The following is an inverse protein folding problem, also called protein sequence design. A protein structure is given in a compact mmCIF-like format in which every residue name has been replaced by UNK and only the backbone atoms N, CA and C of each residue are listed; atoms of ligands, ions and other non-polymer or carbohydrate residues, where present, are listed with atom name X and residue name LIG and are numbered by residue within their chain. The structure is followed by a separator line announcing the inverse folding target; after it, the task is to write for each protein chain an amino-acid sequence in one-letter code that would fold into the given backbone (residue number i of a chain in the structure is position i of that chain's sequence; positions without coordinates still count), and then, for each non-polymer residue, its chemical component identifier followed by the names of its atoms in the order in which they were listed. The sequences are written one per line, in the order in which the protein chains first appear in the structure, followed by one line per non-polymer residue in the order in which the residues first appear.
data_IF_387831568322
#
_entry.id   IF_387831568322
#
_cell.length_a   1.000
_cell.length_b   1.000
_cell.length_c   1.000
_cell.angle_alpha   90.00
_cell.angle_beta   90.00
_cell.angle_gamma   90.00
#
_symmetry.space_group_name_H-M   'P 1'
#
loop_
_entity.id
_entity.type
_entity.pdbx_description
1 polymer ?
#
# COMPACT_ATOMS: atom_id res chain seq x y z
N UNK A 1 34.20 3.40 -15.08
CA UNK A 1 33.12 4.21 -16.07
C UNK A 1 31.66 3.79 -16.17
N UNK A 2 31.01 2.79 -15.24
CA UNK A 2 29.78 2.70 -15.71
C UNK A 2 28.66 2.57 -14.64
N UNK A 3 29.17 3.43 -13.73
CA UNK A 3 28.21 3.79 -12.77
C UNK A 3 27.19 4.77 -13.08
N UNK A 4 27.40 6.13 -13.58
CA UNK A 4 26.78 7.28 -14.02
C UNK A 4 26.04 6.94 -15.78
N UNK A 5 25.65 6.03 -15.98
CA UNK A 5 25.01 5.72 -16.96
C UNK A 5 23.63 5.08 -16.84
N UNK A 6 24.06 4.31 -15.77
CA UNK A 6 22.75 3.63 -14.82
C UNK A 6 21.72 4.41 -14.05
N UNK A 7 22.46 5.24 -13.18
CA UNK A 7 22.09 6.47 -12.78
C UNK A 7 21.01 7.57 -13.99
N UNK A 8 21.64 7.85 -15.10
CA UNK A 8 21.39 8.57 -16.01
C UNK A 8 19.92 8.21 -16.57
N UNK A 9 19.55 7.07 -16.36
CA UNK A 9 18.30 6.26 -17.62
C UNK A 9 17.27 5.71 -16.24
N UNK A 10 17.69 5.17 -15.07
CA UNK A 10 16.58 5.42 -13.99
C UNK A 10 16.27 6.76 -13.59
N UNK A 11 16.88 7.72 -13.62
CA UNK A 11 16.47 9.56 -13.62
C UNK A 11 15.42 9.51 -14.87
N UNK A 12 15.29 9.51 -15.94
CA UNK A 12 14.65 9.86 -17.17
C UNK A 12 13.51 9.07 -17.28
N UNK A 13 13.60 7.36 -16.71
CA UNK A 13 12.23 6.82 -16.21
C UNK A 13 11.29 7.39 -14.89
N UNK A 14 11.94 8.54 -13.85
CA UNK A 14 11.28 9.11 -12.95
C UNK A 14 11.23 10.66 -13.57
N UNK A 15 11.82 11.04 -14.56
CA UNK A 15 11.11 12.47 -14.84
C UNK A 15 9.76 12.21 -15.92
N UNK A 16 9.32 11.13 -16.69
CA UNK A 16 8.41 10.52 -17.73
C UNK A 16 7.57 10.59 -16.49
N UNK A 17 7.15 9.82 -15.27
CA UNK A 17 6.02 9.45 -14.58
C UNK A 17 5.82 11.03 -13.74
N UNK A 18 6.40 12.16 -13.81
CA UNK A 18 5.61 13.41 -13.36
C UNK A 18 5.18 13.55 -14.62
N UNK A 19 4.54 13.22 -15.62
CA UNK A 19 3.60 13.84 -16.58
C UNK A 19 2.31 13.32 -16.85
N UNK A 20 2.47 11.67 -16.42
CA UNK A 20 1.01 11.54 -15.95
C UNK A 20 0.61 11.45 -14.94
N UNK A 21 -0.14 12.44 -14.17
CA UNK A 21 -0.80 11.82 -12.75
C UNK A 21 -1.93 11.31 -13.19
N UNK A 22 -1.90 10.23 -12.16
CA UNK A 22 -2.56 9.73 -12.80
C UNK A 22 -4.25 9.89 -11.90
N UNK A 23 -5.25 10.09 -12.67
CA UNK A 23 -6.56 11.44 -11.81
C UNK A 23 -7.28 10.19 -11.41
N UNK A 24 -7.28 9.86 -10.42
CA UNK A 24 -8.58 9.67 -9.78
C UNK A 24 -9.88 10.30 -9.81
N UNK A 25 -10.60 9.49 -10.73
CA UNK A 25 -11.89 10.09 -10.79
C UNK A 25 -13.02 9.49 -10.01
N UNK A 26 -14.03 10.17 -9.15
CA UNK A 26 -15.07 9.52 -9.00
C UNK A 26 -16.51 9.28 -9.75
N UNK A 27 -16.99 7.90 -9.63
CA UNK A 27 -18.42 7.56 -10.17
C UNK A 27 -19.41 8.01 -9.46
N UNK A 28 -19.05 8.19 -8.12
CA UNK A 28 -20.68 8.79 -7.44
C UNK A 28 -20.55 10.36 -7.56
N UNK A 29 -22.17 10.93 -7.70
CA UNK A 29 -22.44 12.42 -7.61
C UNK A 29 -22.57 12.52 -5.78
N UNK A 30 -22.75 11.29 -5.09
CA UNK A 30 -23.20 11.36 -3.41
C UNK A 30 -22.11 12.34 -2.85
N UNK A 31 -22.39 12.94 -1.83
CA UNK A 31 -21.47 13.31 -0.94
C UNK A 31 -20.93 11.89 -0.27
N UNK A 32 -19.46 12.20 0.23
CA UNK A 32 -18.83 11.37 0.87
C UNK A 32 -17.82 12.02 1.96
N UNK A 33 -17.52 11.05 2.84
CA UNK A 33 -16.85 11.36 3.78
C UNK A 33 -14.77 11.44 3.06
N UNK A 34 -13.77 12.19 3.74
CA UNK A 34 -12.24 12.23 3.17
C UNK A 34 -11.88 10.79 3.67
N UNK A 35 -11.04 10.43 2.79
CA UNK A 35 -10.20 9.08 2.97
C UNK A 35 -9.32 9.37 3.59
N UNK A 36 -8.64 8.35 4.35
CA UNK A 36 -7.93 8.51 5.25
C UNK A 36 -6.39 7.89 5.07
N UNK A 37 -5.72 8.61 4.13
CA UNK A 37 -4.47 8.13 3.08
C UNK A 37 -3.20 7.90 4.15
N UNK A 38 -2.42 7.06 4.92
CA UNK A 38 -1.57 7.29 5.82
C UNK A 38 -0.44 6.16 5.39
N UNK A 39 0.67 6.68 5.05
CA UNK A 39 2.07 6.09 4.87
C UNK A 39 2.55 5.30 6.10
N UNK A 40 3.42 4.32 6.03
CA UNK A 40 3.79 3.72 7.12
C UNK A 40 5.41 3.23 6.65
N UNK A 41 6.49 4.69 7.04
CA UNK A 41 7.94 4.11 6.89
C UNK A 41 8.52 2.75 7.67
N UNK A 42 8.90 2.07 6.86
CA UNK A 42 9.72 0.78 7.39
C UNK A 42 11.25 1.54 7.95
N UNK A 43 11.09 1.67 8.96
CA UNK A 43 12.74 2.30 9.35
C UNK A 43 13.52 1.47 10.82
N UNK A 44 14.41 2.20 11.53
CA UNK A 44 15.14 1.64 12.49
C UNK A 44 14.42 1.96 13.43
N UNK A 45 14.52 3.79 13.13
CA UNK A 45 13.46 5.00 13.78
C UNK A 45 12.63 6.13 13.38
N UNK A 46 12.50 7.22 14.02
CA UNK A 46 11.27 7.79 13.25
C UNK A 46 12.50 9.05 12.91
N UNK A 47 13.93 9.24 13.23
CA UNK A 47 14.88 10.17 12.59
C UNK A 47 15.19 9.74 11.76
N UNK A 48 15.61 8.15 11.29
CA UNK A 48 16.26 8.20 9.93
C UNK A 48 15.56 8.02 9.31
N UNK A 49 14.03 7.55 9.01
CA UNK A 49 12.91 7.42 8.68
C UNK A 49 13.04 8.92 8.11
N UNK A 50 12.90 9.86 8.82
CA UNK A 50 12.75 11.73 8.12
C UNK A 50 13.93 11.87 7.02
N UNK A 51 14.82 11.61 7.74
CA UNK A 51 16.21 11.85 6.81
C UNK A 51 16.10 10.81 5.54
N UNK A 52 15.77 9.95 5.67
CA UNK A 52 15.53 9.32 4.33
C UNK A 52 14.33 9.78 2.95
N UNK A 53 13.02 10.11 4.01
CA UNK A 53 11.92 10.35 3.69
C UNK A 53 12.78 12.46 2.63
N UNK A 54 13.52 13.30 3.15
CA UNK A 54 13.95 14.25 3.25
C UNK A 54 14.90 14.22 1.82
N UNK A 55 16.06 13.33 2.29
CA UNK A 55 16.94 13.79 1.76
C UNK A 55 16.87 12.55 0.25
N UNK A 56 16.66 10.93 0.54
CA UNK A 56 16.60 10.26 -0.53
C UNK A 56 15.23 10.45 -1.47
N UNK A 57 13.98 10.37 -1.28
CA UNK A 57 12.52 10.68 -1.61
C UNK A 57 12.37 11.72 -2.09
N UNK A 58 12.70 13.10 -1.03
CA UNK A 58 11.95 14.43 -1.54
C UNK A 58 13.00 15.21 -2.41
N UNK A 59 14.39 15.19 -1.83
CA UNK A 59 15.12 15.77 -2.74
C UNK A 59 15.80 15.14 -3.89
N UNK A 60 16.65 13.85 -4.20
CA UNK A 60 17.39 13.24 -4.52
C UNK A 60 16.23 12.39 -5.58
N UNK A 61 15.24 11.83 -5.42
CA UNK A 61 14.24 11.57 -6.31
C UNK A 61 13.19 12.15 -6.77
N UNK A 62 12.76 13.58 -6.20
CA UNK A 62 12.05 14.53 -6.18
C UNK A 62 10.60 14.44 -6.36
N UNK A 63 10.48 13.14 -5.55
CA UNK A 63 9.08 12.56 -5.02
C UNK A 63 8.31 13.91 -4.36
N UNK A 64 6.86 13.76 -4.19
CA UNK A 64 6.17 14.92 -3.80
C UNK A 64 5.12 13.48 -2.71
N UNK A 65 5.44 13.75 -1.43
CA UNK A 65 4.80 13.50 -0.09
C UNK A 65 3.77 13.75 0.54
N UNK A 66 2.46 14.26 0.32
CA UNK A 66 2.27 14.96 1.07
C UNK A 66 1.08 14.90 2.15
N UNK A 67 0.82 13.23 2.03
CA UNK A 67 0.03 12.40 2.79
C UNK A 67 0.80 12.24 4.48
N UNK A 68 0.13 11.72 5.43
CA UNK A 68 0.33 11.64 6.77
C UNK A 68 1.32 10.30 6.90
N UNK A 69 2.34 10.37 7.82
CA UNK A 69 3.47 9.69 7.79
C UNK A 69 3.91 8.78 9.28
N UNK A 70 3.39 7.97 9.35
CA UNK A 70 3.73 6.66 10.79
C UNK A 70 5.35 6.34 10.08
N UNK A 71 5.58 5.46 11.34
CA UNK A 71 7.07 4.82 10.96
C UNK A 71 6.55 3.32 12.32
N UNK A 72 6.69 2.60 11.35
CA UNK A 72 7.45 1.04 12.07
C UNK A 72 8.85 1.19 12.20
N UNK A 73 8.90 1.63 13.45
CA UNK A 73 10.39 1.74 14.39
C UNK A 73 11.06 0.58 14.68
N UNK A 74 10.97 -0.76 13.89
CA UNK A 74 11.22 -2.05 14.02
C UNK A 74 12.00 -2.30 13.39
N UNK A 75 12.64 -1.99 12.30
CA UNK A 75 13.07 -2.38 11.06
C UNK A 75 14.87 -3.10 11.43
N UNK A 76 14.78 -4.10 10.90
CA UNK A 76 16.38 -4.57 10.68
C UNK A 76 16.57 -5.34 9.75
N UNK A 77 18.13 -5.32 9.26
CA UNK A 77 18.37 -5.98 8.05
C UNK A 77 18.43 -7.09 8.77
N UNK A 78 18.28 -8.14 8.00
CA UNK A 78 18.48 -9.91 8.69
C UNK A 78 19.46 -10.44 7.72
N UNK A 79 19.82 -9.76 6.32
CA UNK A 79 21.04 -10.09 5.52
C UNK A 79 20.66 -10.07 3.92
N UNK A 80 21.15 -10.85 3.24
CA UNK A 80 21.23 -10.89 1.76
C UNK A 80 20.87 -12.56 1.35
N UNK A 81 19.40 -12.39 0.43
CA UNK A 81 18.74 -13.35 0.34
C UNK A 81 20.12 -14.48 -0.63
N UNK A 82 20.30 -15.40 0.32
CA UNK A 82 20.77 -16.63 -0.54
C UNK A 82 20.46 -17.46 -2.06
N UNK A 83 20.95 -18.25 -2.68
CA UNK A 83 19.80 -18.78 -4.18
C UNK A 83 19.36 -19.87 -3.27
N UNK A 84 19.45 -19.90 -1.70
CA UNK A 84 18.43 -20.90 -1.14
C UNK A 84 17.36 -20.34 -0.57
N UNK A 85 17.36 -19.37 -0.60
CA UNK A 85 16.11 -18.67 0.10
C UNK A 85 15.46 -17.85 -1.18
N UNK A 86 15.36 -18.17 -2.52
CA UNK A 86 14.60 -18.06 -3.50
C UNK A 86 13.56 -19.37 -3.69
N UNK A 87 14.08 -20.48 -3.39
CA UNK A 87 13.32 -21.49 -3.37
C UNK A 87 12.10 -21.38 -2.13
N UNK A 88 12.49 -20.99 -0.83
CA UNK A 88 11.54 -20.92 0.28
C UNK A 88 10.71 -19.72 0.45
N UNK A 89 10.91 -18.56 0.15
CA UNK A 89 10.25 -17.16 0.16
C UNK A 89 9.75 -16.26 -1.28
N UNK A 90 10.22 -16.99 -2.19
CA UNK A 90 9.91 -16.32 -3.51
C UNK A 90 10.92 -14.63 -3.56
N UNK A 91 11.05 -14.89 -4.91
CA UNK A 91 12.65 -13.18 -5.06
C UNK A 91 11.70 -12.16 -4.01
N UNK A 92 12.20 -11.71 -3.20
CA UNK A 92 12.61 -10.82 -2.97
C UNK A 92 12.61 -10.00 -4.39
N UNK A 93 12.08 -8.47 -4.95
CA UNK A 93 12.74 -7.77 -5.36
C UNK A 93 13.92 -7.17 -5.36
N UNK A 94 14.25 -7.07 -4.34
CA UNK A 94 16.18 -6.31 -4.22
C UNK A 94 16.75 -7.90 -3.50
N UNK A 95 16.37 -9.12 -3.41
CA UNK A 95 17.22 -9.69 -2.81
C UNK A 95 17.73 -10.04 -1.57
N UNK A 96 17.04 -9.17 0.01
CA UNK A 96 17.36 -8.62 0.56
C UNK A 96 15.85 -8.97 1.65
N UNK A 97 16.52 -9.91 3.20
CA UNK A 97 15.75 -9.75 4.28
C UNK A 97 15.86 -8.94 4.96
N UNK A 98 14.65 -8.34 5.80
CA UNK A 98 14.96 -7.58 6.92
C UNK A 98 13.58 -7.99 7.48
N UNK A 99 13.30 -7.38 8.74
CA UNK A 99 12.42 -7.70 9.34
C UNK A 99 11.38 -6.18 10.55
N UNK A 100 10.12 -6.50 9.88
CA UNK A 100 10.09 -5.32 10.68
C UNK A 100 8.59 -5.97 11.27
N UNK A 101 7.82 -5.34 12.39
CA UNK A 101 6.58 -6.22 13.14
C UNK A 101 5.46 -5.85 11.88
N UNK A 102 4.85 -4.87 11.33
CA UNK A 102 4.14 -4.50 10.09
C UNK A 102 4.44 -5.77 9.57
N UNK A 103 5.73 -6.28 8.67
CA UNK A 103 6.04 -6.87 7.90
C UNK A 103 5.49 -8.44 8.24
N UNK A 104 5.68 -8.50 9.36
CA UNK A 104 5.49 -10.24 10.10
C UNK A 104 4.07 -10.45 10.36
N UNK A 105 3.19 -8.85 11.05
CA UNK A 105 2.20 -9.13 11.38
C UNK A 105 1.27 -9.49 10.36
N UNK A 106 1.77 -8.60 9.12
CA UNK A 106 0.49 -8.92 8.58
C UNK A 106 1.02 -9.45 6.91
N UNK A 107 2.60 -10.55 7.25
CA UNK A 107 2.24 -11.36 6.58
C UNK A 107 2.79 -11.02 4.73
N UNK A 108 3.59 -9.26 4.93
CA UNK A 108 3.62 -8.63 3.99
C UNK A 108 5.21 -9.38 2.81
N UNK A 109 6.22 -10.03 3.01
CA UNK A 109 7.03 -11.19 2.91
C UNK A 109 8.20 -10.13 2.43
N UNK A 110 8.51 -9.24 3.48
CA UNK A 110 9.60 -8.57 2.79
C UNK A 110 9.58 -7.55 1.71
N UNK A 111 8.72 -7.50 1.06
CA UNK A 111 7.74 -6.91 0.14
C UNK A 111 8.50 -5.17 0.25
N UNK A 112 9.30 -4.86 -1.18
CA UNK A 112 9.78 -3.60 -0.57
C UNK A 112 8.63 -1.83 -0.32
N UNK A 113 7.38 -2.94 -1.11
CA UNK A 113 6.46 -1.56 -0.92
C UNK A 113 4.92 -2.42 -0.70
N UNK A 114 4.09 -2.10 -0.07
CA UNK A 114 2.96 -2.21 -0.03
C UNK A 114 1.46 -1.71 -0.02
N UNK A 115 0.77 -1.39 -0.72
CA UNK A 115 -0.59 -0.53 -0.52
C UNK A 115 -1.74 -1.73 0.03
N UNK A 116 -3.08 -1.26 0.72
CA UNK A 116 -3.88 -1.88 1.56
C UNK A 116 -4.73 -0.66 1.70
N UNK A 117 -6.22 -1.49 1.53
CA UNK A 117 -7.46 -0.38 2.06
C UNK A 117 -7.88 -1.12 2.66
N UNK A 118 -8.60 -0.69 3.77
CA UNK A 118 -8.92 -0.66 5.09
C UNK A 118 -10.47 -0.43 5.11
N UNK A 119 -11.77 -0.61 5.62
CA UNK A 119 -12.35 -0.33 6.12
C UNK A 119 -13.05 0.29 7.42
N UNK A 120 -13.70 0.89 7.80
CA UNK A 120 -14.00 1.52 9.23
C UNK A 120 -13.87 0.56 9.99
N UNK A 121 -14.54 -0.69 10.18
CA UNK A 121 -14.13 -1.96 11.18
C UNK A 121 -12.76 -2.20 10.97
N UNK A 122 -11.77 -1.71 10.56
CA UNK A 122 -9.89 -2.15 10.32
C UNK A 122 -9.86 -3.74 9.51
N UNK A 123 -11.39 -4.04 9.03
CA UNK A 123 -10.65 -4.88 8.51
C UNK A 123 -10.05 -4.66 6.79
N UNK A 124 -9.40 -5.64 6.26
CA UNK A 124 -8.51 -5.55 4.97
C UNK A 124 -9.70 -5.77 4.05
N UNK A 125 -9.33 -5.29 3.09
CA UNK A 125 -10.35 -4.93 1.86
C UNK A 125 -9.81 -5.24 0.85
N UNK A 126 -8.69 -4.34 0.29
CA UNK A 126 -7.93 -4.76 -0.98
C UNK A 126 -6.53 -4.53 -0.46
N UNK A 127 -5.60 -5.17 -0.96
CA UNK A 127 -4.30 -5.39 -1.46
C UNK A 127 -3.90 -5.60 -2.47
N UNK A 128 -2.19 -4.54 -2.66
CA UNK A 128 -1.65 -4.46 -3.84
C UNK A 128 -0.04 -4.60 -3.33
N UNK A 129 0.79 -5.02 -4.20
CA UNK A 129 2.04 -5.45 -4.01
C UNK A 129 2.64 -5.31 -5.88
N UNK A 130 1.69 -4.64 -6.76
CA UNK A 130 2.26 -4.36 -7.96
C UNK A 130 2.76 -3.12 -7.99
N UNK A 131 3.06 -2.93 -9.17
CA UNK A 131 3.48 -1.14 -9.79
C UNK A 131 2.84 -1.13 -10.48
N UNK A 132 1.63 -1.66 -10.52
CA UNK A 132 0.94 -0.96 -11.80
C UNK A 132 -0.93 -0.97 -11.43
N UNK A 133 -1.14 -0.17 -10.67
CA UNK A 133 -2.73 -0.09 -10.14
C UNK A 133 -3.48 0.43 -10.99
N UNK A 134 -4.65 -0.01 -11.32
CA UNK A 134 -5.38 0.84 -12.05
C UNK A 134 -6.29 1.58 -10.81
N UNK A 135 -6.35 3.28 -11.75
CA UNK A 135 -6.78 4.22 -10.58
C UNK A 135 -8.48 4.22 -10.67
N UNK A 136 -9.06 3.34 -11.53
CA UNK A 136 -10.64 3.09 -11.39
C UNK A 136 -10.96 2.28 -10.26
N UNK A 137 -10.07 0.90 -10.41
CA UNK A 137 -10.44 -0.61 -9.42
C UNK A 137 -10.06 0.20 -7.89
N UNK A 138 -9.11 1.44 -7.81
CA UNK A 138 -8.97 1.74 -6.46
C UNK A 138 -10.24 3.06 -5.84
N UNK A 139 -10.65 3.87 -6.60
CA UNK A 139 -11.77 4.70 -6.88
C UNK A 139 -13.27 4.09 -6.30
N UNK A 140 -13.16 2.67 -7.03
CA UNK A 140 -14.78 2.70 -7.04
C UNK A 140 -14.56 1.68 -5.67
N UNK A 141 -13.41 0.85 -5.54
CA UNK A 141 -13.35 -0.03 -3.84
C UNK A 141 -13.59 1.28 -2.82
N UNK A 142 -12.67 2.68 -3.01
CA UNK A 142 -12.44 3.60 -2.19
C UNK A 142 -13.92 3.88 -1.69
N UNK A 143 -14.51 4.16 -2.99
CA UNK A 143 -15.94 5.21 -2.63
C UNK A 143 -17.08 4.29 -2.22
N UNK A 144 -17.01 3.01 -2.64
CA UNK A 144 -17.78 1.92 -2.31
C UNK A 144 -17.90 1.94 -0.30
N UNK A 145 -16.94 1.48 0.09
CA UNK A 145 -16.85 1.92 1.14
C UNK A 145 -17.07 2.74 2.01
N UNK A 146 -16.46 4.38 1.20
CA UNK A 146 -16.63 6.01 2.18
C UNK A 146 -18.49 6.14 2.09
N UNK A 147 -19.04 5.21 0.81
CA UNK A 147 -20.39 5.88 0.76
C UNK A 147 -21.36 4.38 2.07
N UNK A 148 -20.63 3.49 2.05
CA UNK A 148 -21.46 2.77 3.03
C UNK A 148 -22.85 2.51 2.51
N UNK A 149 -22.55 1.61 1.47
CA UNK A 149 -24.82 1.41 0.97
C UNK A 149 -25.11 0.63 2.04
N UNK A 150 -26.23 0.95 1.63
CA UNK A 150 -27.15 0.38 3.01
C UNK A 150 -26.67 -0.13 4.09
N UNK A 151 -25.74 0.56 4.89
CA UNK A 151 -25.28 0.87 6.35
C UNK A 151 -24.18 0.17 6.22
N UNK A 152 -23.65 -0.76 5.33
CA UNK A 152 -22.97 -1.34 5.00
C UNK A 152 -21.34 -1.53 4.47
N UNK A 153 -19.97 -1.96 4.64
CA UNK A 153 -19.15 -1.70 4.11
C UNK A 153 -19.02 -3.14 2.86
N UNK A 154 -19.79 -2.42 1.89
CA UNK A 154 -19.61 -3.71 1.23
C UNK A 154 -18.48 -3.35 -0.19
N UNK A 155 -18.13 -4.15 -0.82
CA UNK A 155 -17.32 -3.62 -2.17
C UNK A 155 -17.93 -4.76 -3.27
N UNK A 156 -18.03 -3.97 -4.46
CA UNK A 156 -18.26 -5.02 -5.43
C UNK A 156 -17.26 -5.12 -6.39
N UNK A 157 -16.23 -4.77 -6.87
CA UNK A 157 -14.78 -4.64 -7.46
C UNK A 157 -14.30 -6.24 -7.62
N UNK A 158 -14.34 -6.43 -8.32
CA UNK A 158 -13.90 -8.07 -8.39
C UNK A 158 -12.03 -8.04 -9.09
N UNK A 159 -11.54 -8.14 -8.45
CA UNK A 159 -10.08 -8.35 -9.03
C UNK A 159 -9.47 -9.10 -9.91
N UNK A 160 -10.59 -10.29 -10.16
CA UNK A 160 -10.28 -11.45 -10.74
C UNK A 160 -9.43 -12.28 -10.56
N UNK A 161 -8.18 -13.11 -11.17
CA UNK A 161 -7.43 -13.80 -11.21
C UNK A 161 -6.39 -12.60 -10.96
N UNK A 162 -5.45 -12.64 -9.83
CA UNK A 162 -4.46 -11.80 -10.24
C UNK A 162 -3.34 -11.62 -11.11
N UNK A 163 -4.05 -10.40 -12.30
CA UNK A 163 -3.12 -10.34 -12.84
C UNK A 163 -1.15 -10.03 -12.12
N UNK A 164 0.06 -10.57 -12.81
CA UNK A 164 1.01 -10.48 -12.22
C UNK A 164 1.81 -9.06 -12.11
N UNK A 165 1.07 -8.52 -12.92
CA UNK A 165 1.62 -6.99 -13.22
C UNK A 165 0.69 -6.18 -12.39
N UNK A 166 -0.59 -6.50 -12.09
CA UNK A 166 -1.45 -5.37 -11.12
C UNK A 166 -1.04 -6.05 -9.72
N UNK A 167 -1.08 -6.86 -9.44
CA UNK A 167 -0.99 -7.46 -8.34
C UNK A 167 -2.18 -7.21 -7.10
N UNK A 168 -3.29 -6.54 -7.60
CA UNK A 168 -4.55 -6.16 -6.96
C UNK A 168 -5.42 -7.46 -6.64
N UNK A 169 -5.76 -7.38 -5.35
CA UNK A 169 -7.04 -8.23 -4.91
C UNK A 169 -7.77 -7.73 -4.05
N UNK A 170 -9.50 -8.10 -4.10
CA UNK A 170 -10.37 -7.59 -3.26
C UNK A 170 -10.96 -8.67 -2.47
N UNK A 171 -11.28 -8.20 -1.39
CA UNK A 171 -12.39 -9.39 -0.49
C UNK A 171 -13.98 -9.36 -0.75
N UNK A 172 -14.20 -10.18 -2.12
CA UNK A 172 -15.14 -10.29 -2.44
C UNK A 172 -15.83 -12.02 -2.44
N UNK A 173 -14.59 -12.50 -1.57
CA UNK A 173 -15.69 -13.82 -1.07
C UNK A 173 -15.66 -14.96 -1.70
N UNK A 174 -14.89 -14.96 -3.35
CA UNK A 174 -15.27 -16.07 -4.21
C UNK A 174 -14.39 -16.25 -4.38
N UNK A 175 -13.34 -17.04 -3.63
CA UNK A 175 -11.95 -17.89 -3.40
C UNK A 175 -11.30 -18.14 -2.08
N UNK A 176 -11.77 -17.36 -0.89
CA UNK A 176 -11.28 -17.78 0.54
C UNK A 176 -11.21 -19.26 0.79
N UNK A 177 -12.19 -19.61 0.23
CA UNK A 177 -12.52 -21.26 0.54
C UNK A 177 -11.86 -22.19 0.08
N UNK A 178 -10.88 -22.07 -0.99
CA UNK A 178 -9.54 -22.87 -1.50
C UNK A 178 -8.41 -22.99 -0.81
N UNK A 179 -8.20 -22.34 -0.01
CA UNK A 179 -7.18 -22.34 0.69
C UNK A 179 -6.94 -23.27 1.82
N UNK A 180 -6.60 -24.30 1.40
CA UNK A 180 -6.26 -25.80 1.98
C UNK A 180 -4.58 -25.28 2.43
N UNK A 181 -4.68 -25.15 3.78
CA UNK A 181 -3.43 -25.10 4.91
C UNK A 181 -3.08 -26.64 5.16
N UNK A 182 -2.22 -26.92 3.73
CA UNK A 182 -1.21 -28.53 4.06
C UNK A 182 0.19 -28.44 3.70
N UNK A 183 1.06 -28.19 4.80
CA UNK A 183 2.33 -28.56 4.71
C UNK A 183 3.48 -27.35 3.78
N UNK A 184 4.43 -27.00 4.63
CA UNK A 184 5.81 -26.77 3.85
C UNK A 184 5.53 -26.61 2.96
N UNK A 185 4.97 -25.71 2.04
CA UNK A 185 5.26 -25.20 0.06
C UNK A 185 6.02 -23.85 -0.31
N UNK A 186 7.41 -24.70 -0.88
CA UNK A 186 8.23 -24.28 -1.85
C UNK A 186 7.11 -22.80 -2.64
N UNK A 187 7.95 -21.97 -2.81
CA UNK A 187 7.08 -20.77 -3.88
C UNK A 187 7.67 -20.15 -4.59
N UNK A 188 7.78 -20.80 -5.96
CA UNK A 188 8.52 -20.47 -7.21
C UNK A 188 6.98 -19.76 -7.78
N UNK A 189 7.41 -18.49 -8.00
CA UNK A 189 6.06 -17.90 -9.18
C UNK A 189 6.10 -18.47 -10.36
N UNK A 190 5.34 -18.07 -11.16
CA UNK A 190 3.50 -18.59 -11.49
C UNK A 190 3.29 -19.95 -11.63
N UNK A 191 2.74 -20.47 -10.36
CA UNK A 191 2.42 -21.65 -10.41
C UNK A 191 1.22 -22.23 -9.58
N UNK A 192 -0.03 -21.20 -9.39
CA UNK A 192 -0.97 -20.68 -7.93
C UNK A 192 -0.87 -20.19 -7.44
N UNK A 193 -1.39 -18.97 -8.47
CA UNK A 193 -1.44 -17.76 -7.51
C UNK A 193 -2.31 -17.82 -6.21
N UNK A 194 -1.69 -17.15 -5.03
CA UNK A 194 -2.09 -17.72 -3.77
C UNK A 194 -2.97 -16.00 -3.60
N UNK A 195 -4.01 -16.28 -3.20
CA UNK A 195 -4.53 -14.64 -2.38
C UNK A 195 -3.94 -14.35 -1.36
N UNK A 196 -3.54 -13.19 -0.82
CA UNK A 196 -3.26 -12.57 -0.03
C UNK A 196 -4.14 -12.92 1.57
N UNK A 197 -2.95 -13.80 2.50
CA UNK A 197 -3.85 -14.46 3.09
C UNK A 197 -4.28 -13.78 4.21
N UNK A 198 -4.17 -12.40 4.49
CA UNK A 198 -5.01 -11.72 5.64
C UNK A 198 -6.27 -11.06 4.33
N UNK A 199 -6.12 -10.95 3.67
CA UNK A 199 -7.52 -10.22 2.83
C UNK A 199 -8.94 -10.77 3.15
N UNK A 200 -9.67 -9.68 3.84
CA UNK A 200 -11.02 -9.99 4.84
C UNK A 200 -11.32 -10.03 6.20
N UNK A 201 -9.37 -10.19 6.91
CA UNK A 201 -9.18 -10.23 8.07
C UNK A 201 -9.08 -8.89 8.79
N UNK A 202 -9.51 -8.65 10.23
CA UNK A 202 -8.85 -7.16 11.31
C UNK A 202 -7.47 -7.18 10.64
N UNK A 203 -6.78 -6.04 10.47
CA UNK A 203 -5.70 -5.97 10.94
C UNK A 203 -5.39 -6.09 11.72
N UNK A 204 -3.79 -6.62 12.06
CA UNK A 204 -3.50 -6.44 13.48
C UNK A 204 -3.40 -5.33 14.34
N UNK A 205 -3.08 -5.18 15.26
CA UNK A 205 -3.08 -3.53 16.26
C UNK A 205 -1.49 -3.89 16.60
N UNK A 206 -0.53 -3.51 16.38
CA UNK A 206 1.29 -2.38 16.55
C UNK A 206 1.26 -1.50 16.75
N UNK A 207 2.58 -1.08 17.52
CA UNK A 207 3.22 -0.24 17.91
C UNK A 207 3.64 0.76 16.23
N UNK A 208 3.60 2.28 16.45
CA UNK A 208 3.89 2.96 15.42
C UNK A 208 4.49 4.21 15.98
N UNK A 209 5.62 4.70 15.00
CA UNK A 209 5.87 6.46 15.36
C UNK A 209 5.17 6.95 14.63
N UNK A 210 5.25 8.55 15.12
CA UNK A 210 4.60 9.70 14.14
C UNK A 210 6.65 10.29 13.84
N UNK A 211 6.50 10.94 12.46
CA UNK A 211 7.69 11.83 12.29
C UNK A 211 8.55 12.62 13.38
N UNK A 212 7.79 13.14 14.06
CA UNK A 212 8.62 14.06 15.52
C UNK A 212 8.54 12.84 16.39
N UNK A 213 8.16 11.61 17.06
CA UNK A 213 8.82 10.39 17.74
C UNK A 213 7.86 10.32 18.67
N UNK A 214 6.47 10.58 18.49
CA UNK A 214 5.60 10.53 19.35
C UNK A 214 5.01 9.13 18.98
N UNK A 215 4.24 8.51 20.24
CA UNK A 215 3.83 7.13 20.10
C UNK A 215 2.22 6.84 19.90
N UNK A 216 2.29 6.05 18.90
CA UNK A 216 0.87 5.60 18.46
C UNK A 216 0.47 3.80 18.10
N UNK A 217 -0.80 3.90 17.49
CA UNK A 217 -1.05 2.57 16.93
C UNK A 217 -1.74 2.36 15.90
N UNK A 218 -1.62 1.50 15.26
CA UNK A 218 -2.35 0.84 13.81
C UNK A 218 -3.58 0.91 14.05
N UNK A 219 -4.45 0.51 14.90
CA UNK A 219 -6.40 0.95 15.31
C UNK A 219 -6.07 2.28 15.72
N UNK A 220 -5.13 2.95 16.32
CA UNK A 220 -5.71 4.41 16.47
C UNK A 220 -5.14 5.59 15.03
N UNK A 221 -4.76 4.69 14.83
CA UNK A 221 -4.45 5.45 13.19
C UNK A 221 -6.00 5.19 12.34
N UNK A 222 -6.36 4.14 12.16
CA UNK A 222 -7.74 3.66 11.88
C UNK A 222 -9.10 4.35 12.03
N UNK A 223 -9.21 4.21 13.49
CA UNK A 223 -10.38 4.29 14.49
C UNK A 223 -11.66 4.66 13.88
N UNK A 224 -12.39 4.41 13.04
CA UNK A 224 -13.84 5.09 12.53
C UNK A 224 -13.48 5.46 10.85
N UNK A 225 -12.48 5.04 10.40
CA UNK A 225 -12.21 5.51 8.96
C UNK A 225 -11.98 4.29 8.17
N UNK A 226 -12.22 5.04 6.81
CA UNK A 226 -11.85 3.67 5.63
C UNK A 226 -10.00 4.43 5.68
N UNK A 227 -9.59 3.87 5.39
CA UNK A 227 -7.78 3.74 5.16
C UNK A 227 -7.51 3.21 4.09
N UNK A 228 -6.60 4.08 3.81
CA UNK A 228 -5.65 3.81 2.41
C UNK A 228 -4.41 3.24 3.13
N UNK A 229 -3.51 2.61 3.03
CA UNK A 229 -2.06 2.48 3.86
C UNK A 229 -1.23 1.95 2.76
N UNK A 230 -0.36 2.52 2.51
CA UNK A 230 0.78 2.51 2.19
C UNK A 230 2.30 2.07 2.74
N UNK A 231 3.02 1.02 2.74
CA UNK A 231 4.10 0.43 3.81
C UNK A 231 5.60 0.50 2.42
N UNK A 232 6.28 1.40 3.20
CA UNK A 232 7.68 1.07 2.25
C UNK A 232 8.65 1.50 2.88
N UNK A 233 9.94 0.69 2.14
CA UNK A 233 11.55 0.71 2.64
C UNK A 233 11.38 2.26 2.86
N UNK A 234 12.07 2.66 4.32
CA UNK A 234 12.86 3.95 4.39
C UNK A 234 13.71 3.98 5.53
N UNK A 235 14.92 3.01 5.49
CA UNK A 235 15.92 2.88 6.06
C UNK A 235 17.41 3.42 5.38
N UNK A 236 18.41 3.30 5.95
CA UNK A 236 20.00 4.09 5.99
C UNK A 236 20.79 3.14 4.30
N UNK A 237 19.70 2.21 4.41
CA UNK A 237 20.88 1.18 3.48
C UNK A 237 21.04 1.70 1.94
N UNK A 238 22.36 1.86 1.44
CA UNK A 238 22.31 2.60 0.04
C UNK A 238 21.66 1.26 -1.06
N UNK A 239 21.55 0.51 -0.76
CA UNK A 239 21.36 -0.50 -1.80
C UNK A 239 19.54 -0.67 -1.99
N UNK A 240 19.26 0.60 -1.11
CA UNK A 240 17.36 0.49 -1.43
C UNK A 240 17.19 1.31 -2.43
N UNK A 241 18.38 2.23 -3.48
CA UNK A 241 18.41 2.89 -4.23
C UNK A 241 17.67 1.84 -5.28
N UNK A 242 18.04 0.92 -5.74
CA UNK A 242 17.57 -0.07 -6.66
C UNK A 242 16.12 -0.15 -6.91
N UNK A 243 15.30 -0.15 -5.19
CA UNK A 243 14.30 -0.07 -5.03
C UNK A 243 13.17 1.13 -5.61
N UNK A 244 13.55 2.03 -5.38
CA UNK A 244 13.14 3.66 -5.48
C UNK A 244 12.65 3.53 -6.81
N UNK A 245 12.45 2.74 -7.89
CA UNK A 245 11.14 3.03 -8.87
C UNK A 245 10.17 2.36 -8.72
N UNK A 246 9.97 1.47 -8.23
CA UNK A 246 8.89 1.00 -8.22
C UNK A 246 8.18 1.50 -6.51
N UNK A 247 8.78 2.37 -5.95
CA UNK A 247 8.10 2.81 -4.53
C UNK A 247 7.93 4.45 -5.07
N UNK A 248 8.67 4.65 -6.04
CA UNK A 248 8.57 5.80 -6.39
C UNK A 248 7.19 6.28 -7.31
N UNK A 249 7.14 5.39 -8.56
CA UNK A 249 5.55 5.08 -8.84
C UNK A 249 4.92 5.13 -7.88
N UNK A 250 4.58 3.80 -7.01
CA UNK A 250 3.64 3.79 -6.09
C UNK A 250 3.76 4.51 -4.74
N UNK A 251 4.90 5.81 -4.70
CA UNK A 251 4.67 7.17 -4.10
C UNK A 251 3.19 8.24 -4.57
N UNK A 252 3.24 8.31 -6.08
CA UNK A 252 2.67 9.15 -7.12
C UNK A 252 1.68 8.64 -6.93
N UNK A 253 1.07 7.36 -7.10
CA UNK A 253 0.07 6.65 -7.10
C UNK A 253 -0.85 7.14 -5.80
N UNK A 254 0.01 7.34 -4.29
CA UNK A 254 -0.61 7.27 -3.27
C UNK A 254 -1.05 9.16 -2.65
N UNK A 255 0.21 9.74 -3.46
CA UNK A 255 -0.10 11.07 -3.46
C UNK A 255 -1.38 11.41 -4.21
N UNK A 256 -1.63 10.94 -5.29
CA UNK A 256 -2.41 11.33 -6.76
C UNK A 256 -4.28 11.18 -5.65
N UNK A 257 -4.03 9.77 -5.06
CA UNK A 257 -4.96 9.32 -4.30
C UNK A 257 -5.39 10.34 -2.94
N UNK A 258 -4.34 10.74 -2.08
CA UNK A 258 -4.20 11.44 -1.22
C UNK A 258 -4.91 13.03 -1.71
N UNK A 259 -4.64 13.36 -2.51
CA UNK A 259 -5.55 14.35 -3.42
C UNK A 259 -6.43 14.43 -3.66
N UNK A 260 -7.37 13.06 -4.16
CA UNK A 260 -8.58 13.04 -5.00
C UNK A 260 -9.67 12.68 -3.54
N UNK A 261 -9.35 11.71 -2.86
CA UNK A 261 -10.03 11.44 -2.00
C UNK A 261 -9.73 11.80 -0.16
N UNK A 262 -8.25 11.97 -0.13
CA UNK A 262 -7.98 12.92 1.57
C UNK A 262 -8.19 14.22 1.88
N UNK A 263 -7.74 14.61 0.56
CA UNK A 263 -8.39 16.19 0.53
C UNK A 263 -9.57 16.64 0.05
N UNK A 264 -10.15 15.70 -0.97
CA UNK A 264 -11.49 15.94 -1.42
C UNK A 264 -11.38 16.72 -2.75
N UNK A 265 -10.12 16.80 -3.38
CA UNK A 265 -9.80 17.59 -4.73
C UNK A 265 -10.51 16.72 -6.14
N UNK A 266 -10.71 15.48 -5.93
CA UNK A 266 -11.67 14.94 -7.01
C UNK A 266 -13.39 15.17 -7.16
N UNK A 267 -13.65 15.36 -8.25
CA UNK A 267 -14.49 15.71 -8.59
C UNK A 267 -15.58 14.59 -8.69
N UNK A 268 -16.92 15.44 -8.12
CA UNK A 268 -18.09 14.22 -8.08
C UNK A 268 -17.98 13.38 -9.67
N UNK A 269 -18.66 12.32 -9.23
CA UNK A 269 -19.02 11.98 -10.77
C UNK A 269 -20.17 12.46 -10.93
N UNK A 270 -21.11 11.31 -12.02
CA UNK A 270 -22.55 11.29 -12.68
C UNK A 270 -23.65 10.67 -12.12
N UNK A 271 -22.53 9.90 -11.65
CA UNK A 271 -23.81 8.67 -10.54
C UNK A 271 -24.86 8.86 -9.81
N UNK A 272 -26.06 8.86 -9.04
CA UNK A 272 -26.16 8.77 -8.32
C UNK A 272 -26.68 7.27 -7.52
N UNK A 273 -25.72 6.78 -6.85
CA UNK A 273 -25.75 6.22 -5.88
C UNK A 273 -27.00 5.78 -4.64
N UNK A 274 -27.68 4.95 -4.97
CA UNK A 274 -29.30 4.58 -4.10
C UNK A 274 -28.71 4.14 -2.49
N UNK A 275 -29.01 4.15 -1.68
CA UNK A 275 -28.89 3.79 -0.19
C UNK A 275 -27.31 4.15 0.24
N UNK A 276 -27.33 5.34 -0.18
CA UNK A 276 -25.86 5.65 0.46
C UNK A 276 -25.57 6.30 1.74
N UNK A 277 -24.80 5.65 2.77
CA UNK A 277 -24.81 6.34 4.17
C UNK A 277 -23.63 6.43 4.61
N UNK A 278 -23.48 7.82 4.62
CA UNK A 278 -21.84 7.85 4.18
C UNK A 278 -21.36 8.40 6.00
N UNK A 279 -21.99 8.45 6.76
CA UNK A 279 -21.92 8.59 7.78
C UNK A 279 -22.19 7.26 8.67
N UNK A 280 -21.04 7.22 9.57
CA UNK A 280 -20.70 6.09 10.59
C UNK A 280 -22.42 6.14 11.54
N UNK A 281 -22.74 4.81 11.00
CA UNK A 281 -24.16 4.83 11.93
C UNK A 281 -23.42 4.59 13.26
N UNK A 282 -23.97 5.55 14.37
CA UNK A 282 -24.11 5.18 15.71
C UNK A 282 -24.76 3.66 16.41
N UNK A 283 -23.55 2.53 15.66
CA UNK A 283 -24.08 1.72 17.38
C UNK A 283 -23.92 1.93 18.67
#
# INVERSE_FOLDING_TARGET
MNRVFYSVLCLSAIVTASVLGQDFERYSKNPIPKLNVVGIALSSDASTAKSVIDDFYRKQMRLTLEFPICVDATYKKLGEQKAFDISLFGKSVSGKKYFTVSDSLLELNANPFTFLIIDRTKRIRAFSQGMMIDPEHVSKVVEELLLNLDGKENITEDSGEPNGAEGWQTDLGKQNAKKEKKGFTLSLGPKKELWYAQLGNQAPDFELQTLDGGKTTLHSVLDGKVSALFFWLAPTDPDIALVGAGTGIMTQFVNSLYHAYGLGEAKPGDEEVKNATPEPTKE
#
